data_IF_902418966369
#
_entry.id   IF_902418966369
#
_cell.length_a   1.000
_cell.length_b   1.000
_cell.length_c   1.000
_cell.angle_alpha   90.00
_cell.angle_beta   90.00
_cell.angle_gamma   90.00
#
_symmetry.space_group_name_H-M   'P 1'
#
loop_
_entity.id
_entity.type
_entity.pdbx_description
1 polymer ?
#
# COMPACT_ATOMS: atom_id res chain seq x y z
N UNK A 1 -14.27 53.58 60.74
CA UNK A 1 -13.94 53.05 59.36
C UNK A 1 -12.95 53.01 58.35
N UNK A 2 -12.04 52.36 58.76
CA UNK A 2 -10.78 52.67 57.60
C UNK A 2 -11.22 52.03 55.75
N UNK A 3 -10.97 52.97 54.80
CA UNK A 3 -10.68 52.66 54.01
C UNK A 3 -9.79 51.07 53.20
N UNK A 4 -9.96 50.31 52.54
CA UNK A 4 -9.15 49.41 51.92
C UNK A 4 -8.80 49.99 50.79
N UNK A 5 -7.33 49.56 50.79
CA UNK A 5 -6.80 49.92 49.86
C UNK A 5 -5.88 48.80 48.84
N UNK A 6 -6.44 48.39 47.68
CA UNK A 6 -5.90 47.55 46.53
C UNK A 6 -4.59 48.43 46.61
N UNK A 7 -3.63 46.81 46.36
CA UNK A 7 -2.45 47.35 45.75
C UNK A 7 -2.07 47.18 44.57
N UNK A 8 -1.98 48.41 43.36
CA UNK A 8 -1.53 48.11 42.62
C UNK A 8 -0.14 47.13 42.42
N UNK A 9 -0.32 46.97 41.06
CA UNK A 9 1.12 45.82 41.03
C UNK A 9 2.19 46.78 40.10
N UNK A 10 3.57 47.20 40.98
CA UNK A 10 4.52 47.25 40.43
C UNK A 10 5.42 47.14 39.57
N UNK A 11 5.05 47.36 38.69
CA UNK A 11 6.29 47.06 37.60
C UNK A 11 7.49 48.00 37.54
N UNK A 12 8.41 47.33 38.58
CA UNK A 12 9.65 48.93 38.81
C UNK A 12 10.26 48.97 37.44
N UNK A 13 10.59 50.38 37.63
CA UNK A 13 10.67 51.09 36.42
C UNK A 13 12.15 50.95 35.74
N UNK A 14 12.63 49.91 34.88
CA UNK A 14 13.86 49.85 34.27
C UNK A 14 14.24 51.09 33.68
N UNK A 15 16.06 51.05 33.99
CA UNK A 15 15.87 52.53 33.52
C UNK A 15 16.29 52.27 31.67
N UNK A 16 16.01 53.22 30.64
CA UNK A 16 15.85 53.37 29.33
C UNK A 16 17.01 52.07 28.59
N UNK A 17 18.39 51.65 28.93
CA UNK A 17 18.85 50.88 28.72
C UNK A 17 18.73 49.23 28.98
N UNK A 18 18.20 48.93 30.11
CA UNK A 18 17.33 47.64 30.12
C UNK A 18 15.90 47.24 29.56
N UNK A 19 15.26 48.23 28.69
CA UNK A 19 14.12 48.05 28.70
C UNK A 19 14.29 48.16 27.05
N UNK A 20 15.59 48.53 26.29
CA UNK A 20 16.11 48.49 25.05
C UNK A 20 16.52 47.34 25.20
N UNK A 21 17.17 46.99 25.99
CA UNK A 21 17.79 45.34 25.74
C UNK A 21 16.76 43.95 25.81
N UNK A 22 15.73 44.53 26.72
CA UNK A 22 14.81 43.22 26.70
C UNK A 22 13.76 43.34 25.54
N UNK A 23 13.68 44.13 24.99
CA UNK A 23 12.74 44.11 23.55
C UNK A 23 13.80 43.82 22.86
N UNK A 24 14.75 43.98 22.60
CA UNK A 24 15.81 43.19 21.99
C UNK A 24 15.95 41.59 22.25
N UNK A 25 16.12 41.45 22.94
CA UNK A 25 16.55 40.24 23.42
C UNK A 25 14.74 39.39 22.88
N UNK A 26 14.14 39.73 23.47
CA UNK A 26 12.81 39.14 22.90
C UNK A 26 12.33 38.76 22.04
N UNK A 27 12.48 40.06 20.95
CA UNK A 27 12.58 39.79 19.30
C UNK A 27 13.73 38.83 18.62
N UNK A 28 14.63 38.72 19.58
CA UNK A 28 15.77 37.92 19.18
C UNK A 28 14.96 36.64 19.47
N UNK A 29 15.02 36.25 20.25
CA UNK A 29 13.99 34.69 20.97
C UNK A 29 13.05 34.49 20.22
N UNK A 30 11.99 35.44 19.91
CA UNK A 30 10.93 34.81 18.77
C UNK A 30 11.53 34.81 17.31
N UNK A 31 12.48 35.38 16.89
CA UNK A 31 12.77 35.14 15.97
C UNK A 31 13.74 33.68 15.88
N UNK A 32 14.79 32.98 16.69
CA UNK A 32 14.81 32.18 16.59
C UNK A 32 13.98 30.64 16.96
N UNK A 33 12.49 31.13 17.92
CA UNK A 33 11.73 30.24 17.94
C UNK A 33 10.98 30.08 16.44
N UNK A 34 10.90 30.94 15.74
CA UNK A 34 10.25 30.99 14.45
C UNK A 34 11.17 29.97 13.25
N UNK A 35 12.38 30.17 13.36
CA UNK A 35 13.39 29.53 12.63
C UNK A 35 13.52 28.07 12.90
N UNK A 36 13.50 27.83 14.32
CA UNK A 36 13.14 26.62 14.99
C UNK A 36 12.28 25.88 14.56
N UNK A 37 10.90 26.67 14.78
CA UNK A 37 9.93 25.77 14.19
C UNK A 37 9.75 25.84 12.81
N UNK A 38 10.26 26.32 11.97
CA UNK A 38 10.78 26.53 10.67
C UNK A 38 11.27 25.15 10.47
N UNK A 39 12.85 25.14 11.07
CA UNK A 39 12.97 24.07 11.12
C UNK A 39 12.38 22.30 11.12
N UNK A 40 11.92 22.47 12.12
CA UNK A 40 10.93 21.21 12.81
C UNK A 40 10.00 20.95 12.05
N UNK A 41 9.43 21.94 11.17
CA UNK A 41 8.19 21.84 10.72
C UNK A 41 8.80 21.22 8.86
N UNK A 42 9.70 21.50 8.82
CA UNK A 42 10.31 21.11 7.28
C UNK A 42 10.98 19.75 7.26
N UNK A 43 11.43 19.38 8.46
CA UNK A 43 12.19 18.51 8.60
C UNK A 43 11.28 17.09 8.87
N UNK A 44 9.85 17.91 9.69
CA UNK A 44 8.83 16.53 9.78
C UNK A 44 8.24 16.28 8.69
N UNK A 45 8.17 17.40 7.53
CA UNK A 45 7.26 16.98 6.42
C UNK A 45 8.08 15.99 5.83
N UNK A 46 9.63 16.66 5.46
CA UNK A 46 10.50 16.36 4.39
C UNK A 46 10.74 14.48 4.81
N UNK A 47 10.54 13.98 5.81
CA UNK A 47 10.57 12.54 6.37
C UNK A 47 9.11 11.64 6.00
N UNK A 48 8.33 12.78 6.56
CA UNK A 48 7.00 11.81 6.45
C UNK A 48 6.95 11.61 4.69
N UNK A 49 7.28 12.93 4.06
CA UNK A 49 6.96 13.06 2.27
C UNK A 49 7.77 11.96 1.87
N UNK A 50 8.81 11.71 1.77
CA UNK A 50 9.73 10.85 1.28
C UNK A 50 9.85 9.58 1.32
N UNK A 51 9.07 8.99 2.31
CA UNK A 51 9.07 7.44 3.43
C UNK A 51 7.60 7.23 2.72
N UNK A 52 6.85 8.35 2.54
CA UNK A 52 5.28 7.80 2.18
C UNK A 52 4.75 7.87 0.52
N UNK A 53 5.88 8.77 -0.59
CA UNK A 53 5.93 9.14 -1.74
C UNK A 53 6.46 7.50 -2.10
N UNK A 54 7.87 7.14 -1.68
CA UNK A 54 8.37 6.05 -1.60
C UNK A 54 7.75 4.92 -1.26
N UNK A 55 7.09 4.75 -0.24
CA UNK A 55 6.07 3.46 0.26
C UNK A 55 4.73 3.38 -0.83
N UNK A 56 4.06 4.64 -1.44
CA UNK A 56 3.49 4.48 -2.29
C UNK A 56 4.12 3.71 -3.80
N UNK A 57 4.92 4.15 -4.49
CA UNK A 57 5.50 3.64 -5.22
C UNK A 57 6.11 2.77 -5.31
N UNK A 58 6.14 1.73 -3.91
CA UNK A 58 7.12 0.78 -3.95
C UNK A 58 6.01 -0.57 -3.68
N UNK A 59 4.57 0.18 -3.62
CA UNK A 59 3.09 -0.80 -3.37
C UNK A 59 2.82 -0.71 -4.54
N UNK A 60 2.91 0.68 -5.45
CA UNK A 60 2.52 0.17 -7.06
C UNK A 60 3.50 -1.08 -7.92
N UNK A 61 4.66 -0.74 -7.19
CA UNK A 61 5.82 -2.04 -8.14
C UNK A 61 5.23 -2.98 -7.72
N UNK A 62 4.72 -3.03 -6.47
CA UNK A 62 4.33 -4.67 -5.46
C UNK A 62 2.97 -5.25 -6.62
N UNK A 63 2.29 -4.44 -6.64
CA UNK A 63 0.61 -4.99 -7.09
C UNK A 63 1.09 -5.06 -8.61
N UNK A 64 1.48 -4.52 -9.23
CA UNK A 64 1.65 -4.86 -11.07
C UNK A 64 3.04 -5.98 -11.16
N UNK A 65 4.06 -5.75 -9.66
CA UNK A 65 4.40 -7.33 -10.20
C UNK A 65 3.30 -8.77 -9.87
N UNK A 66 2.71 -8.78 -8.26
CA UNK A 66 1.78 -9.58 -8.51
C UNK A 66 0.55 -10.01 -9.47
N UNK A 67 0.30 -8.80 -9.95
CA UNK A 67 -0.72 -9.09 -11.24
C UNK A 67 -0.46 -10.04 -12.80
N UNK A 68 1.37 -9.39 -13.21
CA UNK A 68 1.99 -10.39 -13.71
C UNK A 68 2.45 -11.57 -13.04
N UNK A 69 2.47 -11.86 -12.04
CA UNK A 69 2.78 -13.46 -11.26
C UNK A 69 1.22 -14.17 -11.48
N UNK A 70 0.24 -13.73 -10.77
CA UNK A 70 -1.30 -14.13 -11.08
C UNK A 70 -1.17 -14.74 -12.33
N UNK A 71 -0.94 -13.20 -13.74
CA UNK A 71 -1.33 -14.13 -14.69
C UNK A 71 -0.35 -15.52 -15.42
N UNK A 72 0.47 -15.67 -15.17
CA UNK A 72 1.75 -16.27 -15.30
C UNK A 72 0.77 -17.80 -14.40
N UNK A 73 0.20 -17.69 -13.37
CA UNK A 73 -0.44 -18.81 -12.46
C UNK A 73 -1.68 -19.23 -13.48
N UNK A 74 -2.48 -18.10 -13.91
CA UNK A 74 -4.04 -19.09 -14.81
C UNK A 74 -3.10 -19.18 -16.32
N UNK A 75 -1.85 -18.61 -16.79
CA UNK A 75 -1.32 -19.43 -18.22
C UNK A 75 -0.95 -20.96 -17.75
N UNK A 76 -0.49 -21.43 -16.77
CA UNK A 76 0.27 -22.61 -16.17
C UNK A 76 -0.79 -23.40 -15.98
N UNK A 77 -1.67 -22.88 -15.42
CA UNK A 77 -3.08 -24.18 -15.69
C UNK A 77 -3.86 -24.04 -17.13
N UNK A 78 -3.51 -22.93 -17.94
CA UNK A 78 -4.08 -23.31 -19.97
C UNK A 78 -3.15 -24.48 -20.43
N UNK A 79 -2.07 -24.41 -19.88
CA UNK A 79 -0.73 -25.51 -20.08
C UNK A 79 -0.84 -26.48 -19.62
N UNK A 80 -1.36 -26.96 -18.70
CA UNK A 80 -1.85 -28.25 -17.42
C UNK A 80 -2.67 -28.94 -18.23
N UNK A 81 -3.69 -27.73 -18.67
CA UNK A 81 -4.77 -28.64 -19.48
C UNK A 81 -4.34 -29.31 -20.67
N UNK A 82 -3.82 -28.27 -21.60
CA UNK A 82 -3.18 -28.80 -22.90
C UNK A 82 -1.90 -29.14 -23.46
N UNK A 83 -1.11 -29.70 -21.84
CA UNK A 83 -0.20 -30.23 -22.40
C UNK A 83 -0.41 -31.66 -21.44
N UNK A 84 -1.31 -31.04 -20.19
CA UNK A 84 -0.73 -32.53 -19.15
C UNK A 84 -1.78 -34.01 -19.43
N UNK A 85 -2.12 -34.30 -20.62
CA UNK A 85 -2.07 -35.45 -21.48
C UNK A 85 -0.36 -36.45 -20.73
N UNK A 86 0.42 -35.95 -20.96
CA UNK A 86 1.96 -36.25 -21.11
C UNK A 86 1.91 -35.92 -19.26
N UNK A 87 2.01 -37.42 -18.64
CA UNK A 87 2.99 -36.95 -16.95
C UNK A 87 3.97 -36.08 -16.63
N UNK A 88 4.86 -36.04 -17.48
CA UNK A 88 6.07 -35.39 -17.21
C UNK A 88 5.40 -33.97 -17.07
N UNK A 89 4.68 -33.59 -18.45
CA UNK A 89 4.23 -32.37 -18.53
C UNK A 89 3.28 -31.87 -17.34
N UNK A 90 2.03 -33.04 -17.22
CA UNK A 90 1.45 -32.68 -16.37
C UNK A 90 2.24 -32.51 -14.75
N UNK A 91 3.37 -33.06 -14.37
CA UNK A 91 3.84 -32.45 -13.42
C UNK A 91 4.26 -31.19 -13.48
N UNK A 92 5.18 -30.77 -14.69
CA UNK A 92 5.64 -29.62 -14.86
C UNK A 92 4.76 -28.30 -14.53
N UNK A 93 3.59 -28.14 -14.93
CA UNK A 93 2.62 -27.10 -15.90
C UNK A 93 1.90 -27.37 -14.04
N UNK A 94 1.61 -28.21 -13.62
CA UNK A 94 0.79 -28.26 -12.47
C UNK A 94 1.51 -27.99 -11.19
N UNK A 95 2.94 -28.39 -11.08
CA UNK A 95 3.98 -27.87 -10.22
C UNK A 95 4.07 -26.15 -10.54
N UNK A 96 4.50 -26.05 -11.48
CA UNK A 96 4.35 -24.55 -11.92
C UNK A 96 3.88 -23.65 -11.35
N UNK A 97 2.02 -24.24 -11.77
CA UNK A 97 0.91 -23.40 -11.23
C UNK A 97 0.85 -23.28 -9.36
N UNK A 98 1.44 -24.43 -8.72
CA UNK A 98 0.82 -24.10 -7.30
C UNK A 98 2.26 -23.17 -7.05
N UNK A 99 3.18 -23.38 -7.59
CA UNK A 99 4.35 -22.53 -6.99
C UNK A 99 3.97 -20.86 -7.25
N UNK A 100 3.36 -20.20 -8.25
CA UNK A 100 2.76 -18.94 -8.58
C UNK A 100 1.90 -18.75 -7.74
N UNK A 101 0.70 -19.80 -6.96
CA UNK A 101 -0.20 -20.06 -6.29
C UNK A 101 0.50 -19.15 -5.38
N UNK A 102 1.48 -19.68 -4.70
CA UNK A 102 2.16 -19.33 -3.45
C UNK A 102 2.96 -18.25 -3.49
N UNK A 103 3.47 -18.05 -4.66
CA UNK A 103 4.04 -16.59 -4.71
C UNK A 103 3.27 -15.76 -4.96
N UNK A 104 2.19 -15.54 -5.67
CA UNK A 104 0.90 -14.39 -5.81
C UNK A 104 0.34 -14.32 -4.15
N UNK A 105 0.11 -15.47 -3.22
CA UNK A 105 -0.11 -15.17 -1.86
C UNK A 105 0.39 -14.49 -1.20
N UNK A 106 1.95 -14.65 -1.34
CA UNK A 106 3.43 -14.14 -0.35
C UNK A 106 3.21 -12.67 -0.85
N UNK A 107 2.81 -12.52 -2.09
CA UNK A 107 3.06 -10.68 -2.53
C UNK A 107 2.16 -9.75 -1.59
N UNK A 108 0.62 -10.79 -1.96
CA UNK A 108 -0.51 -10.26 -1.37
C UNK A 108 -0.56 -9.94 -0.15
N UNK A 109 0.09 -11.07 0.80
CA UNK A 109 -0.02 -10.70 1.95
C UNK A 109 0.97 -9.77 2.40
N UNK A 110 2.27 -9.76 1.40
CA UNK A 110 2.97 -8.64 2.15
C UNK A 110 2.07 -7.42 1.60
N UNK A 111 2.23 -7.29 0.48
CA UNK A 111 1.49 -5.82 0.20
C UNK A 111 0.11 -5.20 1.23
N UNK A 112 -0.49 -6.01 1.48
CA UNK A 112 -1.60 -5.83 2.53
C UNK A 112 -1.20 -5.64 3.77
N UNK A 113 -0.03 -5.55 4.74
CA UNK A 113 0.31 -5.43 5.43
C UNK A 113 1.24 -3.89 5.43
N UNK A 114 1.53 -3.93 3.77
CA UNK A 114 2.42 -2.24 3.84
C UNK A 114 1.31 -1.13 3.44
N UNK A 115 -0.02 -1.68 2.90
CA UNK A 115 -0.60 -0.47 2.39
C UNK A 115 -0.87 -0.18 3.87
N UNK A 116 -1.06 1.12 3.66
CA UNK A 116 -1.28 2.43 4.68
C UNK A 116 -3.31 2.96 4.18
N UNK A 117 -3.24 2.84 2.84
CA UNK A 117 -4.61 3.51 2.35
C UNK A 117 -5.83 2.17 2.61
N UNK A 118 -6.61 2.24 3.40
CA UNK A 118 -7.89 1.80 3.72
C UNK A 118 -8.20 0.52 2.98
N UNK A 119 -8.85 1.52 1.60
CA UNK A 119 -9.80 1.04 0.55
C UNK A 119 -8.48 0.30 -0.27
N UNK A 120 -7.93 0.43 -0.63
CA UNK A 120 -6.30 -0.59 -1.07
C UNK A 120 -6.46 -1.74 -0.59
N UNK A 121 -6.03 -1.73 0.73
CA UNK A 121 -6.06 -2.64 1.70
C UNK A 121 -7.26 -3.80 1.59
N UNK A 122 -8.53 -2.96 1.51
CA UNK A 122 -9.73 -3.91 1.18
C UNK A 122 -9.44 -4.57 0.68
N UNK A 123 -9.42 -3.65 -0.86
CA UNK A 123 -9.25 -5.20 -2.60
C UNK A 123 -8.07 -6.09 -2.51
N UNK A 124 -6.72 -5.54 -1.55
CA UNK A 124 -5.85 -6.96 -1.72
C UNK A 124 -6.60 -7.60 -0.83
N UNK A 125 -7.06 -7.85 0.36
CA UNK A 125 -7.82 -8.58 1.13
C UNK A 125 -8.83 -9.10 0.31
N UNK A 126 -9.88 -8.82 -0.10
CA UNK A 126 -10.54 -9.07 -0.78
C UNK A 126 -10.48 -10.52 -2.02
N UNK A 127 -9.18 -9.71 -2.39
CA UNK A 127 -8.13 -10.69 -3.69
C UNK A 127 -7.58 -11.42 -3.18
N UNK A 128 -7.25 -11.95 -1.33
CA UNK A 128 -6.86 -13.27 -1.21
C UNK A 128 -7.78 -14.06 -1.03
N UNK A 129 -9.08 -13.95 -0.31
CA UNK A 129 -9.80 -14.65 -0.60
C UNK A 129 -10.58 -14.94 -1.71
N UNK A 130 -11.03 -14.39 -3.00
CA UNK A 130 -10.95 -14.75 -4.08
C UNK A 130 -10.03 -15.59 -4.57
N UNK A 131 -8.82 -15.69 -4.18
CA UNK A 131 -7.57 -16.67 -4.61
C UNK A 131 -7.80 -17.55 -4.18
N UNK A 132 -7.88 -17.55 -2.95
CA UNK A 132 -8.27 -18.76 -1.94
C UNK A 132 -9.14 -19.78 -2.74
N UNK A 133 -10.21 -18.98 -2.70
CA UNK A 133 -11.11 -20.08 -3.47
C UNK A 133 -10.74 -20.12 -4.96
N UNK A 134 -10.44 -19.87 -6.17
CA UNK A 134 -9.96 -19.90 -7.34
C UNK A 134 -8.98 -21.35 -7.10
N UNK A 135 -7.95 -21.36 -6.25
CA UNK A 135 -6.79 -22.38 -6.15
C UNK A 135 -7.75 -23.27 -5.86
N UNK A 136 -8.73 -23.22 -4.95
CA UNK A 136 -9.71 -25.05 -4.39
C UNK A 136 -10.45 -25.44 -5.73
N UNK A 137 -10.49 -24.25 -6.26
CA UNK A 137 -11.75 -24.67 -7.77
C UNK A 137 -10.60 -25.08 -8.29
N UNK A 138 -9.34 -25.02 -8.87
CA UNK A 138 -8.28 -25.51 -9.78
C UNK A 138 -8.08 -26.96 -9.51
N UNK A 139 -8.05 -27.26 -8.14
CA UNK A 139 -7.91 -28.56 -7.86
C UNK A 139 -8.59 -29.39 -8.28
N UNK A 140 -10.26 -28.98 -8.04
CA UNK A 140 -11.43 -29.71 -8.45
C UNK A 140 -11.12 -30.25 -9.89
N UNK A 141 -10.65 -28.78 -10.59
CA UNK A 141 -10.32 -28.81 -11.91
C UNK A 141 -9.62 -30.25 -12.66
N UNK A 142 -8.66 -30.09 -12.10
CA UNK A 142 -7.34 -31.20 -12.43
C UNK A 142 -8.03 -32.38 -11.68
N UNK A 143 -8.98 -32.42 -10.86
CA UNK A 143 -9.20 -33.73 -10.68
C UNK A 143 -10.10 -34.40 -11.91
N UNK A 144 -11.08 -33.17 -12.37
CA UNK A 144 -11.85 -33.35 -13.05
C UNK A 144 -11.18 -33.81 -14.53
N UNK A 145 -9.84 -33.04 -15.32
CA UNK A 145 -9.57 -33.05 -16.45
C UNK A 145 -9.07 -34.82 -15.81
N UNK A 146 -8.27 -35.48 -14.97
CA UNK A 146 -7.72 -36.69 -15.33
C UNK A 146 -8.69 -37.54 -15.03
N UNK A 147 -10.19 -37.61 -14.17
CA UNK A 147 -10.86 -38.40 -14.45
C UNK A 147 -11.59 -38.88 -15.66
N UNK A 148 -11.63 -37.59 -16.31
CA UNK A 148 -11.92 -37.86 -17.89
C UNK A 148 -10.95 -38.10 -18.98
N UNK A 149 -10.00 -38.80 -18.50
CA UNK A 149 -9.27 -39.20 -19.62
C UNK A 149 -8.25 -38.12 -20.00
N UNK A 150 -8.03 -37.41 -18.93
CA UNK A 150 -7.29 -36.10 -19.70
C UNK A 150 -8.16 -35.06 -20.95
N UNK A 151 -9.15 -34.86 -20.54
CA UNK A 151 -9.80 -33.88 -21.61
C UNK A 151 -10.18 -32.86 -20.70
N UNK A 152 -9.34 -31.72 -21.58
CA UNK A 152 -9.44 -30.43 -21.11
C UNK A 152 -10.68 -29.59 -21.05
N UNK A 153 -11.78 -29.69 -21.98
CA UNK A 153 -13.22 -29.34 -22.33
C UNK A 153 -13.27 -29.72 -19.93
N UNK A 154 -13.39 -30.55 -20.12
CA UNK A 154 -13.92 -31.42 -18.60
C UNK A 154 -13.17 -30.42 -17.66
N UNK A 155 -11.75 -30.44 -17.78
CA UNK A 155 -11.19 -29.79 -16.58
C UNK A 155 -11.08 -28.12 -16.45
N UNK A 156 -11.65 -27.46 -17.97
CA UNK A 156 -12.14 -26.16 -18.19
C UNK A 156 -13.37 -25.94 -17.37
N UNK A 157 -14.26 -26.78 -18.18
CA UNK A 157 -15.42 -26.50 -17.40
C UNK A 157 -15.93 -26.25 -15.82
N UNK A 158 -14.88 -26.98 -15.35
CA UNK A 158 -15.02 -27.02 -13.60
C UNK A 158 -14.94 -25.81 -13.14
N UNK A 159 -14.16 -24.97 -13.79
CA UNK A 159 -13.53 -23.76 -13.24
C UNK A 159 -13.47 -22.64 -14.17
N UNK A 160 -14.80 -22.69 -15.25
CA UNK A 160 -15.14 -21.45 -15.86
C UNK A 160 -15.52 -20.58 -15.52
N UNK A 161 -14.57 -19.03 -15.36
CA UNK A 161 -14.40 -18.23 -15.21
C UNK A 161 -14.27 -17.82 -13.48
N UNK A 162 -13.91 -18.76 -12.92
CA UNK A 162 -13.47 -18.89 -11.60
C UNK A 162 -11.93 -17.31 -11.55
N UNK A 163 -11.31 -17.22 -12.31
CA UNK A 163 -10.44 -16.24 -13.04
C UNK A 163 -10.89 -14.95 -12.49
N UNK A 164 -11.76 -14.75 -12.97
CA UNK A 164 -12.80 -13.05 -13.04
C UNK A 164 -12.55 -12.53 -11.73
N UNK A 165 -13.09 -12.67 -10.30
CA UNK A 165 -13.64 -12.31 -9.62
C UNK A 165 -11.75 -11.31 -8.95
N UNK A 166 -10.90 -12.59 -9.21
CA UNK A 166 -9.46 -12.00 -8.43
C UNK A 166 -8.48 -11.26 -9.61
N UNK A 167 -9.05 -11.06 -10.77
CA UNK A 167 -8.64 -10.45 -11.63
C UNK A 167 -8.98 -8.83 -11.31
N UNK A 168 -10.47 -8.62 -11.41
CA UNK A 168 -11.41 -7.41 -11.17
C UNK A 168 -10.73 -7.11 -10.28
N UNK A 169 -10.68 -7.94 -8.85
CA UNK A 169 -10.13 -7.08 -7.35
C UNK A 169 -8.64 -6.88 -7.24
N UNK A 170 -7.81 -7.41 -8.01
CA UNK A 170 -6.18 -7.06 -8.48
C UNK A 170 -6.56 -5.63 -9.56
N UNK A 171 -7.61 -5.67 -10.52
CA UNK A 171 -6.98 -4.66 -10.89
C UNK A 171 -7.33 -3.73 -10.77
N UNK A 172 -8.41 -3.57 -9.44
CA UNK A 172 -9.48 -2.39 -8.83
C UNK A 172 -7.95 -1.50 -8.04
N UNK A 173 -7.26 -2.89 -7.22
CA UNK A 173 -6.37 -2.95 -5.97
C UNK A 173 -5.10 -1.58 -6.95
N UNK A 174 -4.90 -1.95 -8.55
CA UNK A 174 -3.83 -1.73 -9.00
C UNK A 174 -4.18 -0.46 -9.22
N UNK A 175 -4.96 0.22 -9.76
CA UNK A 175 -5.85 0.83 -10.64
C UNK A 175 -5.95 2.57 -9.14
N UNK A 176 -6.33 1.78 -8.10
CA UNK A 176 -6.26 2.67 -6.65
C UNK A 176 -4.46 3.01 -6.18
N UNK A 177 -4.09 2.28 -6.22
CA UNK A 177 -2.66 2.31 -5.54
C UNK A 177 -2.27 3.61 -6.49
N UNK A 178 -1.93 3.07 -8.06
CA UNK A 178 -1.77 4.15 -9.12
C UNK A 178 -2.37 5.51 -8.66
N UNK A 179 -3.88 5.38 -8.38
CA UNK A 179 -4.17 6.73 -7.86
C UNK A 179 -3.97 7.40 -7.15
N UNK A 180 -3.05 6.55 -6.03
CA UNK A 180 -2.65 7.60 -4.75
C UNK A 180 -1.42 7.81 -4.93
N UNK A 181 -0.97 6.88 -5.24
CA UNK A 181 0.87 7.12 -5.51
C UNK A 181 0.71 8.81 -6.96
N UNK A 182 0.11 8.83 -7.45
CA UNK A 182 -0.04 10.05 -8.31
C UNK A 182 -0.67 11.39 -7.48
N UNK A 183 -2.04 10.96 -6.87
CA UNK A 183 -2.10 11.91 -6.01
C UNK A 183 -1.18 12.58 -4.55
N UNK A 184 -0.31 11.44 -3.99
CA UNK A 184 0.93 11.95 -3.28
C UNK A 184 2.13 12.55 -3.90
N UNK A 185 2.00 12.21 -4.98
CA UNK A 185 2.97 12.89 -6.01
C UNK A 185 2.98 13.96 -6.28
N UNK A 186 1.46 14.56 -6.82
CA UNK A 186 1.00 15.89 -6.83
C UNK A 186 0.99 16.67 -5.95
N UNK A 187 0.61 16.46 -4.71
CA UNK A 187 0.74 17.20 -3.90
C UNK A 187 2.09 17.54 -3.15
N UNK A 188 3.07 16.49 -3.06
CA UNK A 188 4.46 16.62 -3.01
C UNK A 188 5.23 17.76 -3.79
N UNK A 189 4.30 18.07 -5.24
CA UNK A 189 5.25 18.69 -5.77
C UNK A 189 4.90 19.83 -5.64
N UNK A 190 3.82 20.52 -5.01
CA UNK A 190 2.99 21.64 -4.98
C UNK A 190 3.51 22.15 -2.86
N UNK A 191 3.97 21.29 -2.13
CA UNK A 191 4.64 21.88 -1.23
C UNK A 191 6.05 21.85 -1.36
N UNK A 192 6.72 22.06 -2.03
CA UNK A 192 8.06 22.27 -2.83
C UNK A 192 8.34 23.36 -3.12
N UNK A 193 7.05 24.12 -3.87
CA UNK A 193 7.01 25.49 -4.84
C UNK A 193 6.52 26.35 -3.86
#
# INVERSE_FOLDING_TARGET
MSPVTTPAAKFGSLRLRGKLLLIFGVSTALMLGAVAYGFWSTNNSLNSFETDVANSQRNTVAVVTMEATFKKQVQEWKDTLLRGKKPEALEKYWGNFQKREAEVRAQADKLSRNIGEPESKQLVVKFLDAHKTMGEAYRRGLEAFKNHNFDSAAGDAAVAGIDRAPTELLGQAKDRLLANATALSAAAASEAD
#
